data_IF_232323734987
#
_entry.id   IF_232323734987
#
_cell.length_a   1.000
_cell.length_b   1.000
_cell.length_c   1.000
_cell.angle_alpha   90.00
_cell.angle_beta   90.00
_cell.angle_gamma   90.00
#
_symmetry.space_group_name_H-M   'P 1'
#
loop_
_entity.id
_entity.type
_entity.pdbx_description
1 polymer ?
#
# COMPACT_ATOMS: atom_id res chain seq x y z
N UNK A 1 -1.11 -14.07 7.28
CA UNK A 1 -1.59 -12.75 6.54
C UNK A 1 -0.19 -12.51 6.03
N UNK A 2 0.33 -12.94 4.55
CA UNK A 2 1.82 -12.42 3.87
C UNK A 2 1.97 -11.32 3.97
N UNK A 3 2.79 -10.46 4.62
CA UNK A 3 2.92 -8.81 4.59
C UNK A 3 4.30 -8.82 3.80
N UNK A 4 3.95 -8.72 2.76
CA UNK A 4 5.45 -8.58 1.52
C UNK A 4 4.68 -8.73 -0.03
N UNK A 5 3.60 -6.84 -0.11
CA UNK A 5 3.36 -6.79 -1.67
C UNK A 5 4.41 -5.73 -1.69
N UNK A 6 5.21 -6.47 -3.09
CA UNK A 6 6.06 -5.41 -3.65
C UNK A 6 5.79 -4.15 -4.59
N UNK A 7 5.02 -3.33 -4.07
CA UNK A 7 4.36 -2.26 -5.19
C UNK A 7 4.15 -1.38 -4.62
N UNK A 8 4.83 -0.61 -3.52
CA UNK A 8 5.33 1.20 -3.25
C UNK A 8 6.73 0.81 -2.74
N UNK A 9 7.28 1.58 -3.46
CA UNK A 9 8.95 1.24 -3.78
C UNK A 9 8.94 2.46 -2.29
N UNK A 10 8.69 1.93 -1.28
CA UNK A 10 8.35 2.64 0.13
C UNK A 10 9.68 3.22 0.29
N UNK A 11 10.62 3.30 -0.17
CA UNK A 11 11.97 4.35 -0.32
C UNK A 11 11.70 5.24 -0.99
N UNK A 12 11.08 5.20 -2.39
CA UNK A 12 10.70 6.38 -3.59
C UNK A 12 9.69 7.06 -2.63
N UNK A 13 8.23 6.44 -2.33
CA UNK A 13 7.34 7.39 -1.43
C UNK A 13 7.89 7.88 -0.44
N UNK A 14 8.91 8.15 0.50
CA UNK A 14 9.42 8.59 2.05
C UNK A 14 10.15 9.49 0.97
N UNK A 15 10.92 9.24 -0.13
CA UNK A 15 11.88 10.52 -0.60
C UNK A 15 10.96 11.53 -1.59
N UNK A 16 9.92 11.18 -2.06
CA UNK A 16 8.92 12.25 -2.87
C UNK A 16 8.27 12.72 -1.49
N UNK A 17 8.06 12.00 -0.54
CA UNK A 17 6.99 12.95 0.62
C UNK A 17 7.46 13.28 1.71
N UNK A 18 8.67 13.44 1.89
CA UNK A 18 9.79 14.28 3.16
C UNK A 18 9.38 15.33 2.88
N UNK A 19 9.20 16.42 2.37
CA UNK A 19 8.36 17.48 2.69
C UNK A 19 7.30 17.79 3.01
N UNK A 20 6.62 16.95 3.81
CA UNK A 20 5.24 16.60 4.31
C UNK A 20 5.32 15.75 5.35
N UNK A 21 6.33 14.97 5.73
CA UNK A 21 7.19 13.92 6.81
C UNK A 21 7.51 15.24 7.65
N UNK A 22 7.01 15.93 8.87
CA UNK A 22 7.94 16.35 9.81
C UNK A 22 9.30 15.53 10.03
N UNK A 23 9.96 15.11 9.70
CA UNK A 23 11.50 14.38 9.41
C UNK A 23 12.69 14.97 9.26
N UNK A 24 13.46 14.96 9.94
CA UNK A 24 14.89 15.80 10.04
C UNK A 24 15.34 14.70 8.85
N UNK A 25 16.70 14.99 8.01
CA UNK A 25 17.40 13.96 7.44
C UNK A 25 17.67 13.10 8.04
N UNK A 26 18.62 13.04 9.35
CA UNK A 26 18.53 11.29 9.79
C UNK A 26 17.60 10.55 9.80
N UNK A 27 16.80 11.23 10.28
CA UNK A 27 15.38 9.81 11.01
C UNK A 27 14.59 9.81 9.82
N UNK A 28 14.59 10.52 8.60
CA UNK A 28 14.41 10.03 6.60
C UNK A 28 15.16 8.92 6.64
N UNK A 29 16.34 9.10 7.22
CA UNK A 29 17.50 7.89 6.68
C UNK A 29 17.30 6.84 7.71
N UNK A 30 17.05 7.07 8.58
CA UNK A 30 16.89 5.65 9.90
C UNK A 30 15.54 5.03 8.82
N UNK A 31 13.72 5.64 8.63
CA UNK A 31 13.04 5.06 8.14
C UNK A 31 13.39 4.22 6.80
N UNK A 32 14.43 4.49 6.01
CA UNK A 32 14.79 4.42 4.82
C UNK A 32 15.16 2.89 5.09
N UNK A 33 16.70 2.53 6.60
CA UNK A 33 17.18 2.12 6.70
C UNK A 33 16.48 0.77 7.66
N UNK A 34 15.54 0.97 7.98
CA UNK A 34 14.45 0.35 8.78
C UNK A 34 13.39 -0.04 7.88
N UNK A 35 13.06 0.39 6.75
CA UNK A 35 12.33 -0.58 5.10
C UNK A 35 13.17 -1.39 4.80
N UNK A 36 14.45 -1.24 4.62
CA UNK A 36 15.85 -1.82 3.55
C UNK A 36 15.44 -3.18 4.67
N UNK A 37 15.98 -2.68 5.52
CA UNK A 37 16.06 -4.27 6.65
C UNK A 37 15.12 -5.02 6.91
N UNK A 38 13.29 -4.65 7.35
CA UNK A 38 12.36 -5.53 7.10
C UNK A 38 12.45 -5.99 5.54
N UNK A 39 12.47 -5.78 4.56
CA UNK A 39 12.70 -6.32 3.11
C UNK A 39 13.30 -7.51 2.97
N UNK A 40 14.95 -7.27 3.50
CA UNK A 40 15.70 -8.51 3.71
C UNK A 40 15.46 -9.50 5.01
N UNK A 41 14.68 -8.58 5.50
CA UNK A 41 14.08 -9.82 6.59
C UNK A 41 15.23 -9.79 8.04
N UNK A 42 16.23 -8.87 7.96
CA UNK A 42 17.06 -8.84 9.15
C UNK A 42 16.74 -8.53 10.06
N UNK A 43 17.18 -8.98 11.30
CA UNK A 43 17.00 -8.32 12.77
C UNK A 43 17.73 -7.13 12.51
N UNK A 44 16.90 -5.80 13.12
CA UNK A 44 17.42 -4.36 13.32
C UNK A 44 18.48 -4.23 14.32
N UNK A 45 19.70 -3.63 14.40
CA UNK A 45 20.52 -3.24 15.30
C UNK A 45 20.84 -2.32 15.07
N UNK A 46 21.15 -1.79 16.99
CA UNK A 46 21.00 -0.16 16.72
C UNK A 46 22.88 -0.33 16.24
N UNK A 47 23.60 -1.12 16.20
CA UNK A 47 24.98 -0.52 15.98
C UNK A 47 25.13 -0.63 14.55
N UNK A 48 24.22 -1.38 13.98
CA UNK A 48 24.57 -1.31 12.38
C UNK A 48 23.96 0.00 11.69
N UNK A 49 22.70 0.36 12.44
CA UNK A 49 22.56 1.41 12.32
C UNK A 49 23.25 3.10 12.26
N UNK A 50 23.73 2.91 13.54
CA UNK A 50 25.08 3.35 14.36
C UNK A 50 26.00 3.27 13.27
N UNK A 51 26.58 2.48 12.73
CA UNK A 51 27.61 2.68 11.82
C UNK A 51 27.68 3.00 10.59
N UNK A 52 26.26 2.66 9.38
CA UNK A 52 25.85 3.38 8.43
C UNK A 52 25.88 5.12 8.78
N UNK A 53 25.26 5.77 9.70
CA UNK A 53 25.18 7.31 9.66
C UNK A 53 26.23 7.47 10.21
N UNK A 54 27.25 6.80 10.86
CA UNK A 54 28.18 7.14 11.41
C UNK A 54 27.79 8.40 12.81
N UNK A 55 26.74 7.64 13.53
CA UNK A 55 26.72 8.10 14.43
C UNK A 55 26.80 7.22 16.07
N UNK A 56 26.85 7.59 17.13
CA UNK A 56 26.35 6.66 18.02
C UNK A 56 25.09 6.08 18.35
N UNK A 57 25.17 5.28 19.70
CA UNK A 57 23.64 4.02 19.65
C UNK A 57 22.44 5.29 20.26
N UNK A 58 23.31 6.03 21.08
CA UNK A 58 22.25 6.76 21.81
C UNK A 58 22.02 7.63 21.17
N UNK A 59 22.36 8.58 19.55
CA UNK A 59 21.45 9.03 18.88
C UNK A 59 20.66 7.96 18.20
N UNK A 60 21.27 7.01 17.67
CA UNK A 60 20.03 6.23 17.33
C UNK A 60 18.97 5.66 18.04
N UNK A 61 19.03 6.02 19.29
CA UNK A 61 17.62 5.77 20.54
C UNK A 61 17.03 7.10 20.55
N UNK A 62 17.94 7.57 20.77
CA UNK A 62 16.78 9.21 20.13
C UNK A 62 16.57 9.39 18.99
N UNK A 63 16.78 8.93 18.29
CA UNK A 63 16.21 9.11 16.69
C UNK A 63 14.86 8.27 16.85
N UNK A 64 15.05 7.57 16.91
CA UNK A 64 13.92 6.33 17.07
C UNK A 64 12.55 6.37 18.52
N UNK A 65 13.16 7.25 19.41
CA UNK A 65 11.89 7.60 19.98
C UNK A 65 11.06 9.01 19.60
N UNK A 66 12.03 10.04 18.78
CA UNK A 66 11.53 10.99 17.95
C UNK A 66 10.39 10.33 16.72
N UNK A 67 10.89 9.31 16.42
CA UNK A 67 10.12 8.85 15.23
C UNK A 67 8.86 7.89 16.05
N UNK A 68 9.49 7.67 16.60
CA UNK A 68 7.58 7.15 17.75
C UNK A 68 6.88 7.93 18.08
N UNK A 69 7.46 8.81 18.68
CA UNK A 69 6.56 10.04 19.31
C UNK A 69 5.66 11.15 17.89
N UNK A 70 6.59 10.85 16.63
CA UNK A 70 5.60 11.37 15.36
C UNK A 70 4.43 10.34 15.03
N UNK A 71 4.84 9.58 15.69
CA UNK A 71 3.84 7.84 14.97
C UNK A 71 4.35 7.44 13.89
N UNK A 72 5.54 7.52 14.08
CA UNK A 72 5.99 6.85 12.65
C UNK A 72 6.77 5.65 12.48
N UNK A 73 7.12 5.53 14.00
CA UNK A 73 7.87 4.28 14.17
C UNK A 73 7.11 3.69 15.09
N UNK A 74 6.54 2.35 15.24
CA UNK A 74 6.45 1.39 16.45
C UNK A 74 7.16 0.05 16.61
N UNK A 75 7.58 0.27 17.96
CA UNK A 75 8.17 -1.59 18.14
C UNK A 75 7.23 -2.51 18.49
N UNK A 76 7.18 -3.48 18.59
CA UNK A 76 6.35 -4.81 18.92
C UNK A 76 6.95 -5.68 18.87
N UNK A 77 6.10 -6.46 20.08
CA UNK A 77 7.06 -7.77 20.34
C UNK A 77 5.89 -9.09 19.93
N UNK A 78 6.29 -9.62 18.66
CA UNK A 78 5.26 -10.71 18.66
C UNK A 78 6.16 -11.86 18.21
N UNK A 79 5.85 -12.97 18.71
CA UNK A 79 6.36 -14.33 18.97
C UNK A 79 7.88 -14.34 18.76
N UNK A 80 8.35 -13.92 19.86
CA UNK A 80 9.85 -13.97 19.99
C UNK A 80 10.89 -13.26 19.23
N UNK A 81 10.09 -12.65 18.30
CA UNK A 81 10.87 -11.29 17.40
C UNK A 81 10.21 -9.88 17.51
N UNK A 82 11.34 -9.21 17.54
CA UNK A 82 10.96 -7.78 17.29
C UNK A 82 10.96 -7.15 16.33
N UNK A 83 9.47 -6.69 15.89
CA UNK A 83 8.82 -5.88 14.59
C UNK A 83 9.25 -4.17 14.82
N UNK A 84 9.89 -3.72 13.31
CA UNK A 84 9.92 -2.19 13.68
C UNK A 84 8.73 -2.16 12.26
N UNK A 85 7.79 -1.32 12.96
CA UNK A 85 6.45 -0.96 11.84
C UNK A 85 6.75 0.43 11.95
N UNK A 86 6.56 0.49 10.46
CA UNK A 86 6.77 2.31 9.98
C UNK A 86 5.41 2.62 9.37
N UNK A 87 4.43 1.90 9.46
CA UNK A 87 2.90 2.03 8.18
C UNK A 87 2.37 3.19 8.92
N UNK A 88 2.80 3.91 10.10
CA UNK A 88 2.73 5.53 10.39
C UNK A 88 2.84 6.29 9.51
N UNK A 89 4.38 5.90 9.02
CA UNK A 89 4.53 7.46 7.81
C UNK A 89 3.75 7.21 6.96
N UNK A 90 3.01 5.97 6.45
CA UNK A 90 2.00 6.26 5.52
C UNK A 90 0.66 6.52 5.76
N UNK A 91 0.62 7.08 6.64
CA UNK A 91 -0.82 7.53 7.42
C UNK A 91 -1.44 8.67 7.04
N UNK A 92 -0.64 9.87 6.00
CA UNK A 92 -1.39 10.63 5.05
C UNK A 92 -1.59 10.05 3.76
N UNK A 93 -1.01 9.13 3.00
CA UNK A 93 -1.86 8.43 2.46
C UNK A 93 -2.43 8.08 2.47
N UNK A 94 -3.07 7.39 4.03
CA UNK A 94 -4.62 6.73 3.98
C UNK A 94 -5.39 7.98 4.59
N UNK A 95 -4.91 9.63 4.77
CA UNK A 95 -5.65 10.79 4.87
C UNK A 95 -6.00 11.34 3.75
N UNK A 96 -5.86 10.69 2.93
CA UNK A 96 -6.10 11.34 1.26
C UNK A 96 -7.23 10.29 0.42
N UNK A 97 -7.61 9.29 0.34
CA UNK A 97 -8.35 8.56 -0.57
C UNK A 97 -8.24 7.84 0.55
N UNK A 98 -8.81 6.83 1.58
CA UNK A 98 -8.94 5.73 2.04
C UNK A 98 -10.24 4.67 1.98
N UNK A 99 -11.11 5.35 1.24
CA UNK A 99 -12.92 4.50 1.41
C UNK A 99 -12.81 4.37 0.22
N UNK A 100 -12.61 4.44 -0.81
CA UNK A 100 -12.61 3.90 -1.80
C UNK A 100 -11.76 2.84 -2.60
N UNK A 101 -10.56 3.20 -2.67
CA UNK A 101 -9.50 2.06 -3.78
C UNK A 101 -8.57 1.58 -2.59
N UNK A 102 -9.09 1.52 -1.51
CA UNK A 102 -8.54 0.30 -0.69
C UNK A 102 -9.18 -1.29 -0.64
N UNK A 103 -10.73 -0.51 -0.61
CA UNK A 103 -12.07 -1.21 -0.89
C UNK A 103 -11.52 -1.85 -2.14
N UNK A 104 -11.06 -1.20 -3.39
CA UNK A 104 -10.62 -1.96 -4.70
C UNK A 104 -10.14 -3.03 -4.98
N UNK A 105 -8.83 -2.40 -3.88
CA UNK A 105 -7.57 -3.75 -4.09
C UNK A 105 -8.00 -4.98 -2.86
N UNK A 106 -8.69 -4.85 -2.16
CA UNK A 106 -8.98 -6.24 -1.12
C UNK A 106 -10.25 -6.81 -1.83
N UNK A 107 -11.26 -6.21 -2.64
CA UNK A 107 -12.87 -6.96 -2.94
C UNK A 107 -11.44 -7.56 -4.07
N UNK A 108 -10.14 -7.42 -5.45
CA UNK A 108 -10.15 -7.98 -6.04
C UNK A 108 -9.39 -8.80 -5.74
N UNK A 109 -8.41 -8.76 -4.64
CA UNK A 109 -7.84 -10.03 -3.98
C UNK A 109 -8.71 -10.71 -3.17
N UNK A 110 -9.85 -10.82 -2.61
CA UNK A 110 -10.68 -11.72 -2.34
C UNK A 110 -11.08 -12.17 -3.06
N UNK A 111 -11.53 -11.72 -4.05
CA UNK A 111 -11.95 -12.33 -5.65
C UNK A 111 -11.06 -13.45 -6.36
N UNK A 112 -9.90 -13.09 -6.63
CA UNK A 112 -8.88 -13.63 -7.21
C UNK A 112 -8.62 -14.75 -6.68
N UNK A 113 -8.47 -14.80 -5.15
CA UNK A 113 -7.93 -15.78 -3.96
C UNK A 113 -6.54 -15.83 -3.94
N UNK A 114 -5.37 -14.31 -4.27
CA UNK A 114 -4.67 -14.34 -4.49
C UNK A 114 -3.86 -13.16 -4.60
N UNK A 115 -3.05 -12.71 -4.11
CA UNK A 115 -2.72 -11.40 -4.08
C UNK A 115 -1.91 -11.08 -5.53
N UNK A 116 -2.42 -10.03 -5.77
CA UNK A 116 -2.08 -8.68 -7.16
C UNK A 116 -0.71 -8.56 -7.40
N UNK A 117 -0.16 -8.78 -8.51
CA UNK A 117 1.00 -8.15 -9.20
C UNK A 117 0.99 -6.95 -9.70
N UNK A 118 2.40 -6.33 -9.55
CA UNK A 118 2.72 -4.48 -9.27
C UNK A 118 1.77 -3.87 -10.40
N UNK A 119 1.69 -4.51 -12.05
CA UNK A 119 1.38 -4.17 -12.67
C UNK A 119 -0.59 -4.50 -12.80
N UNK A 120 -0.91 -5.48 -12.12
CA UNK A 120 -2.35 -5.74 -11.47
C UNK A 120 -2.43 -5.07 -10.73
N UNK A 121 -2.01 -4.58 -9.36
CA UNK A 121 -2.83 -3.30 -8.96
C UNK A 121 -2.49 -1.84 -9.74
N UNK A 122 -1.52 -1.39 -10.07
CA UNK A 122 -1.24 -0.36 -11.05
C UNK A 122 -2.77 -0.26 -11.79
N UNK A 123 -2.84 -1.23 -12.64
CA UNK A 123 -3.84 -1.37 -13.59
C UNK A 123 -5.44 -1.10 -12.79
N UNK A 124 -5.38 -1.78 -11.87
CA UNK A 124 -6.63 -1.73 -11.16
C UNK A 124 -6.88 -0.07 -10.12
N UNK A 125 -6.16 0.76 -9.94
CA UNK A 125 -6.24 1.45 -9.40
C UNK A 125 -6.74 2.73 -10.38
N UNK A 126 -5.55 2.48 -12.02
CA UNK A 126 -6.18 3.16 -13.32
C UNK A 126 -7.17 3.07 -13.16
N UNK A 127 -8.23 1.75 -13.86
CA UNK A 127 -9.41 1.49 -13.59
C UNK A 127 -10.33 2.83 -12.81
N UNK A 128 -10.20 2.61 -11.46
CA UNK A 128 -10.65 3.12 -10.31
C UNK A 128 -10.59 4.65 -10.28
N UNK A 129 -9.81 5.02 -10.75
CA UNK A 129 -9.30 6.24 -11.56
C UNK A 129 -10.72 7.02 -12.84
N UNK A 130 -10.49 5.87 -14.06
CA UNK A 130 -11.42 6.03 -14.69
C UNK A 130 -12.89 5.94 -14.67
N UNK A 131 -12.83 5.01 -14.55
CA UNK A 131 -14.52 4.44 -13.79
C UNK A 131 -14.74 4.32 -12.16
N UNK A 132 -15.82 5.12 -11.87
CA UNK A 132 -15.75 5.38 -10.63
C UNK A 132 -15.78 3.51 -9.78
N UNK A 133 -15.20 3.92 -8.50
CA UNK A 133 -14.70 2.66 -7.62
C UNK A 133 -15.85 1.44 -7.65
N UNK A 134 -16.95 1.60 -7.59
CA UNK A 134 -17.95 1.27 -7.74
C UNK A 134 -18.21 0.38 -8.78
N UNK A 135 -18.14 0.87 -10.02
CA UNK A 135 -18.53 0.55 -11.29
C UNK A 135 -17.51 -0.44 -11.81
N UNK A 136 -15.96 -0.16 -10.78
CA UNK A 136 -15.24 -1.55 -11.23
C UNK A 136 -15.46 -2.36 -10.45
N UNK A 137 -15.76 -2.20 -9.55
CA UNK A 137 -16.17 -3.69 -8.60
C UNK A 137 -17.43 -4.39 -9.08
N UNK A 138 -18.41 -3.95 -9.93
CA UNK A 138 -19.22 -4.10 -10.74
C UNK A 138 -18.66 -5.26 -12.04
N UNK A 139 -17.70 -4.53 -12.39
CA UNK A 139 -17.31 -5.51 -13.40
C UNK A 139 -16.15 -6.64 -12.98
N UNK A 140 -16.01 -6.37 -11.65
CA UNK A 140 -14.83 -7.40 -11.27
C UNK A 140 -16.14 -8.89 -10.89
N UNK A 141 -17.26 -8.44 -10.33
CA UNK A 141 -18.64 -9.22 -9.50
C UNK A 141 -19.05 -9.90 -11.07
N UNK A 142 -19.33 -9.34 -12.72
CA UNK A 142 -19.59 -9.66 -13.73
C UNK A 142 -18.29 -10.57 -13.93
N UNK A 143 -17.05 -10.78 -13.90
CA UNK A 143 -16.26 -11.25 -14.35
C UNK A 143 -16.12 -12.37 -13.55
N UNK A 144 -16.26 -12.61 -12.33
CA UNK A 144 -16.03 -13.97 -11.23
C UNK A 144 -17.94 -14.32 -11.59
N UNK A 145 -18.73 -14.28 -11.90
CA UNK A 145 -20.27 -14.95 -12.35
C UNK A 145 -19.90 -15.84 -13.66
N UNK A 146 -19.19 -15.19 -14.76
CA UNK A 146 -18.78 -15.66 -15.32
C UNK A 146 -17.33 -16.94 -15.94
N UNK A 147 -16.88 -16.85 -14.48
CA UNK A 147 -15.32 -17.64 -14.07
C UNK A 147 -14.64 -17.12 -14.87
N UNK A 148 -14.25 -15.64 -15.40
CA UNK A 148 -13.09 -14.89 -15.98
C UNK A 148 -12.68 -13.61 -15.05
N UNK A 149 -11.71 -14.02 -14.00
CA UNK A 149 -11.30 -13.51 -13.57
C UNK A 149 -10.02 -13.22 -13.92
N UNK A 150 -9.90 -12.03 -14.69
CA UNK A 150 -9.02 -11.31 -15.48
C UNK A 150 -8.95 -10.24 -15.80
N UNK A 151 -8.16 -9.24 -15.58
CA UNK A 151 -8.33 -7.55 -15.65
C UNK A 151 -9.05 -7.35 -17.16
N UNK A 152 -8.29 -7.91 -18.26
CA UNK A 152 -8.39 -7.43 -19.91
C UNK A 152 -10.00 -8.11 -20.07
N UNK A 153 -10.87 -8.71 -18.92
CA UNK A 153 -12.50 -9.07 -19.54
C UNK A 153 -12.93 -7.58 -18.42
N UNK A 154 -12.43 -7.49 -17.49
CA UNK A 154 -13.34 -6.71 -16.68
C UNK A 154 -12.95 -5.21 -17.49
N UNK A 155 -11.79 -5.22 -18.03
CA UNK A 155 -11.80 -4.00 -18.95
C UNK A 155 -13.01 -3.58 -19.84
N UNK A 156 -12.65 -5.23 -20.38
CA UNK A 156 -13.84 -4.78 -21.56
C UNK A 156 -15.41 -4.56 -21.40
N UNK A 157 -15.62 -5.20 -20.38
CA UNK A 157 -16.89 -5.11 -19.37
C UNK A 157 -16.68 -3.54 -19.54
N UNK A 158 -16.22 -3.37 -18.72
CA UNK A 158 -16.01 -1.57 -18.10
C UNK A 158 -16.11 -0.84 -19.60
N UNK A 159 -15.41 -0.68 -20.88
CA UNK A 159 -15.22 -0.47 -22.12
C UNK A 159 -16.86 -0.65 -22.72
N UNK A 160 -17.58 -1.66 -22.57
CA UNK A 160 -18.58 -1.74 -22.74
C UNK A 160 -19.97 -0.78 -22.59
N UNK A 161 -20.22 -0.85 -20.94
CA UNK A 161 -20.65 0.18 -20.35
C UNK A 161 -20.74 0.94 -20.50
N UNK A 162 -19.34 1.56 -20.71
CA UNK A 162 -19.06 3.02 -21.15
C UNK A 162 -19.63 3.40 -22.66
N UNK A 163 -19.17 2.63 -23.46
CA UNK A 163 -19.77 2.90 -24.61
C UNK A 163 -21.55 2.69 -25.48
N UNK A 164 -22.18 2.15 -23.79
CA UNK A 164 -23.95 2.30 -23.68
C UNK A 164 -24.17 3.37 -23.15
N UNK A 165 -23.52 3.75 -22.30
CA UNK A 165 -23.78 5.24 -21.25
C UNK A 165 -24.35 4.65 -20.46
N UNK A 166 -24.28 3.92 -20.05
CA UNK A 166 -24.31 2.88 -18.57
C UNK A 166 -24.22 3.53 -17.24
N UNK A 167 -24.94 4.45 -16.73
CA UNK A 167 -24.37 4.07 -14.98
C UNK A 167 -24.17 3.16 -13.95
N UNK A 168 -23.52 3.05 -12.72
CA UNK A 168 -23.80 2.30 -11.93
C UNK A 168 -24.92 1.61 -11.25
N UNK A 169 -25.58 2.35 -11.39
CA UNK A 169 -27.50 1.94 -10.74
C UNK A 169 -27.94 1.07 -11.82
N UNK A 170 -28.08 1.51 -13.27
CA UNK A 170 -28.13 0.73 -14.23
C UNK A 170 -27.60 -0.65 -14.10
N UNK A 171 -26.34 -0.87 -13.77
CA UNK A 171 -25.65 -2.33 -13.86
C UNK A 171 -26.16 -2.84 -12.80
N UNK A 172 -26.07 -2.34 -12.08
CA UNK A 172 -26.42 -3.00 -10.18
C UNK A 172 -27.82 -3.30 -10.40
N UNK A 173 -28.83 -2.92 -11.13
CA UNK A 173 -30.13 -2.93 -11.49
C UNK A 173 -30.32 -4.37 -12.76
N UNK A 174 -29.46 -4.88 -13.10
CA UNK A 174 -29.20 -6.18 -13.75
C UNK A 174 -28.74 -5.42 -15.96
N UNK A 175 -29.30 -4.17 -16.24
CA UNK A 175 -28.83 -3.46 -17.33
C UNK A 175 -27.33 -3.64 -18.07
N UNK A 176 -27.46 -4.42 -19.28
CA UNK A 176 -26.26 -5.17 -19.59
C UNK A 176 -25.82 -4.80 -21.19
#
# INVERSE_FOLDING_TARGET
>A
MDWNAPYLDHKIWILDHLEQLHCEPKEALVLLLIDLYNDLRQPIHHEEIAQKLGIDTDEVESLFLSLADKGYLRIAYQEGIIKFDIEGVYAQRLKQDPSQHRSLIEEFEAEFRRPLSSMEMERILQLGDEYEPRMVICALNEAAVYDKRNLNYIENILLSWRQKGLSVEEVESGKR
#
